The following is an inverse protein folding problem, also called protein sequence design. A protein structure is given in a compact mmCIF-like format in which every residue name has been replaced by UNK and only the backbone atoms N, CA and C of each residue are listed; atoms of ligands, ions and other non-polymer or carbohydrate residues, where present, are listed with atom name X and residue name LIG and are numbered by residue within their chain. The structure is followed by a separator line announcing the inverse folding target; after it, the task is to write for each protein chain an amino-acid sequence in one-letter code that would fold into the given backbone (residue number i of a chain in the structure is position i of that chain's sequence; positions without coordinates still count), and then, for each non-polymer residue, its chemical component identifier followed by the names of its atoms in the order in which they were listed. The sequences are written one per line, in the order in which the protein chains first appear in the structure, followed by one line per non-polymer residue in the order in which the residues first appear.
data_IF_893454113814
#
_entry.id   IF_893454113814
#
_cell.length_a   1.000
_cell.length_b   1.000
_cell.length_c   1.000
_cell.angle_alpha   90.00
_cell.angle_beta   90.00
_cell.angle_gamma   90.00
#
_symmetry.space_group_name_H-M   'P 1'
#
loop_
_entity.id
_entity.type
_entity.pdbx_description
1 polymer ?
#
# COMPACT_ATOMS: atom_id res chain seq x y z
N UNK A 1 -20.78 -43.06 44.74
CA UNK A 1 -19.62 -42.71 44.20
C UNK A 1 -19.79 -42.43 42.91
N UNK A 2 -20.43 -42.25 41.57
CA UNK A 2 -20.90 -42.24 40.69
C UNK A 2 -21.32 -40.73 40.30
N UNK A 3 -21.87 -40.11 40.83
CA UNK A 3 -22.24 -38.64 40.20
C UNK A 3 -21.27 -37.51 40.13
N UNK A 4 -19.92 -37.60 40.55
CA UNK A 4 -19.16 -36.24 40.70
C UNK A 4 -18.37 -36.28 39.32
N UNK A 5 -18.48 -37.08 38.90
CA UNK A 5 -17.54 -37.27 37.40
C UNK A 5 -18.20 -36.86 35.67
N UNK A 6 -19.32 -36.37 35.79
CA UNK A 6 -20.83 -36.22 34.80
C UNK A 6 -20.59 -34.46 34.84
N UNK A 7 -19.13 -33.58 35.85
CA UNK A 7 -19.14 -32.11 35.14
C UNK A 7 -18.19 -32.06 33.56
N UNK A 8 -18.36 -32.84 32.73
CA UNK A 8 -17.88 -32.37 31.57
C UNK A 8 -17.63 -30.98 31.11
N UNK A 9 -16.83 -30.00 31.74
CA UNK A 9 -16.38 -28.54 31.04
C UNK A 9 -16.82 -29.64 29.54
N UNK A 10 -17.87 -29.10 28.77
CA UNK A 10 -18.11 -28.75 27.70
C UNK A 10 -17.43 -27.34 26.85
N UNK A 11 -16.16 -27.32 26.75
CA UNK A 11 -15.74 -26.48 26.38
C UNK A 11 -16.10 -26.27 24.49
N UNK A 12 -17.31 -25.74 24.49
CA UNK A 12 -17.61 -25.26 23.20
C UNK A 12 -16.73 -24.20 22.64
N UNK A 13 -15.88 -24.81 21.55
CA UNK A 13 -15.35 -23.88 20.63
C UNK A 13 -15.91 -22.56 20.68
N UNK A 14 -14.96 -21.19 20.98
CA UNK A 14 -15.68 -20.06 20.35
C UNK A 14 -15.95 -19.95 19.42
N UNK A 15 -17.25 -19.69 18.66
CA UNK A 15 -17.82 -18.98 17.56
C UNK A 15 -16.87 -18.00 16.66
N UNK A 16 -16.74 -18.47 15.71
CA UNK A 16 -16.00 -17.65 14.69
C UNK A 16 -15.70 -16.35 14.86
N UNK A 17 -17.21 -15.71 15.35
CA UNK A 17 -17.33 -14.40 15.17
C UNK A 17 -16.85 -13.61 16.33
N UNK A 18 -17.14 -14.53 17.79
CA UNK A 18 -16.06 -14.25 18.82
C UNK A 18 -14.62 -14.32 18.85
N UNK A 19 -14.10 -15.29 18.03
CA UNK A 19 -12.46 -15.16 17.60
C UNK A 19 -12.13 -14.19 17.15
N UNK A 20 -13.03 -13.61 16.11
CA UNK A 20 -12.76 -12.16 15.11
C UNK A 20 -12.24 -11.50 16.09
N UNK A 21 -13.21 -10.68 17.12
CA UNK A 21 -13.87 -10.14 18.10
C UNK A 21 -12.49 -9.86 19.16
N UNK A 22 -12.41 -11.40 19.55
CA UNK A 22 -11.21 -11.31 20.37
C UNK A 22 -9.47 -11.13 19.64
N UNK A 23 -9.75 -11.22 18.72
CA UNK A 23 -8.17 -10.89 17.85
C UNK A 23 -8.05 -9.75 17.34
N UNK A 24 -9.56 -9.27 16.97
CA UNK A 24 -9.48 -7.68 17.06
C UNK A 24 -8.80 -6.86 18.21
N UNK A 25 -9.54 -7.47 19.24
CA UNK A 25 -9.65 -6.83 21.04
C UNK A 25 -8.52 -6.74 20.94
N UNK A 26 -7.23 -8.15 21.06
CA UNK A 26 -5.86 -8.16 21.10
C UNK A 26 -4.78 -7.17 20.20
N UNK A 27 -5.09 -7.09 19.20
CA UNK A 27 -4.78 -6.11 18.20
C UNK A 27 -4.16 -4.52 18.54
N UNK A 28 -5.78 -4.27 19.00
CA UNK A 28 -6.15 -2.84 19.70
C UNK A 28 -5.18 -2.01 20.94
N UNK A 29 -5.18 -3.51 22.03
CA UNK A 29 -4.56 -3.78 22.59
C UNK A 29 -3.30 -3.23 22.51
N UNK A 30 -2.42 -4.05 22.08
CA UNK A 30 -1.23 -4.28 21.57
C UNK A 30 -1.02 -2.69 20.89
N UNK A 31 -1.49 -2.23 19.69
CA UNK A 31 -0.81 -1.45 19.43
C UNK A 31 -1.56 0.23 20.32
N UNK A 32 -2.34 -0.02 21.41
CA UNK A 32 -2.70 1.31 22.40
C UNK A 32 -0.87 1.42 23.08
N UNK A 33 -0.45 0.25 22.72
CA UNK A 33 0.70 -0.06 24.20
C UNK A 33 2.21 0.73 22.83
N UNK A 34 1.67 0.91 21.44
CA UNK A 34 2.75 1.42 20.64
C UNK A 34 2.25 2.77 20.11
N UNK A 35 2.70 3.92 20.57
CA UNK A 35 2.25 5.39 20.19
C UNK A 35 2.39 5.75 18.18
N UNK A 36 3.91 5.12 18.40
CA UNK A 36 4.12 5.07 17.30
C UNK A 36 3.35 4.78 15.98
N UNK A 37 2.78 3.06 16.18
CA UNK A 37 1.96 3.07 15.53
C UNK A 37 0.86 3.21 15.68
N UNK A 38 0.49 3.37 16.15
CA UNK A 38 -1.06 4.33 16.79
C UNK A 38 -1.43 5.73 15.86
N UNK A 39 -0.59 6.33 15.39
CA UNK A 39 -0.17 7.97 15.30
C UNK A 39 -0.01 7.31 13.35
N UNK A 40 0.45 6.39 12.98
CA UNK A 40 0.88 6.29 11.75
C UNK A 40 -0.81 5.73 11.14
N UNK A 41 -1.75 4.94 12.17
CA UNK A 41 -2.80 4.27 12.04
C UNK A 41 -3.90 5.40 11.83
N UNK A 42 -3.97 6.35 12.61
CA UNK A 42 -4.57 7.58 12.73
C UNK A 42 -4.30 8.33 11.38
N UNK A 43 -2.96 8.94 11.43
CA UNK A 43 -2.83 9.31 9.93
C UNK A 43 -3.19 9.19 8.90
N UNK A 44 -3.02 7.90 8.74
CA UNK A 44 -3.93 7.18 7.49
C UNK A 44 -5.30 7.38 8.03
N UNK A 45 -6.06 6.93 8.38
CA UNK A 45 -7.04 7.45 8.70
C UNK A 45 -7.92 8.41 8.62
N UNK A 46 -7.01 9.46 8.83
CA UNK A 46 -7.25 10.62 8.58
C UNK A 46 -7.07 11.15 7.01
N UNK A 47 -5.96 10.39 6.58
CA UNK A 47 -5.60 10.72 5.00
C UNK A 47 -7.24 10.49 4.56
N UNK A 48 -7.59 8.96 4.70
CA UNK A 48 -8.44 8.22 3.86
C UNK A 48 -10.11 9.16 3.58
N UNK A 49 -10.19 9.58 4.91
CA UNK A 49 -11.39 10.52 5.32
C UNK A 49 -10.97 11.94 4.64
N UNK A 50 -9.72 12.53 4.54
CA UNK A 50 -9.65 13.88 3.61
C UNK A 50 -9.52 13.05 2.55
N UNK A 51 -9.78 12.24 1.51
CA UNK A 51 -9.44 11.66 0.49
C UNK A 51 -11.23 11.19 0.40
N UNK A 52 -12.08 10.36 1.20
CA UNK A 52 -13.52 10.48 0.66
C UNK A 52 -14.17 11.46 0.57
N UNK A 53 -14.33 12.43 1.70
CA UNK A 53 -14.32 14.15 1.70
C UNK A 53 -14.03 15.04 1.34
N UNK A 54 -13.03 15.03 0.29
CA UNK A 54 -12.11 16.27 0.10
C UNK A 54 -13.31 17.20 -0.78
N UNK A 55 -14.39 17.19 -1.38
CA UNK A 55 -14.97 17.84 -2.31
C UNK A 55 -16.12 18.91 -1.19
N UNK A 56 -16.07 18.59 0.42
CA UNK A 56 -16.49 19.13 1.82
C UNK A 56 -15.25 19.94 2.51
N UNK A 57 -14.65 19.25 2.54
CA UNK A 57 -13.31 19.88 3.17
C UNK A 57 -12.86 20.93 2.26
N UNK A 58 -12.21 21.12 1.29
CA UNK A 58 -11.67 21.58 0.05
C UNK A 58 -12.30 22.98 -0.01
N UNK A 59 -11.78 24.33 0.47
CA UNK A 59 -12.40 25.91 0.82
C UNK A 59 -13.00 26.56 -0.48
N UNK A 60 -11.74 25.51 -1.44
CA UNK A 60 -12.49 26.24 -3.30
C UNK A 60 -12.14 24.85 -4.00
N UNK A 61 -12.86 25.22 -5.03
CA UNK A 61 -12.60 24.19 -6.41
C UNK A 61 -10.88 24.14 -6.91
N UNK A 62 -10.35 23.09 -6.68
CA UNK A 62 -9.28 22.69 -7.28
C UNK A 62 -8.40 22.86 -8.39
N UNK A 63 -9.72 23.32 -9.68
CA UNK A 63 -9.34 23.28 -11.20
C UNK A 63 -9.80 24.98 -11.10
N UNK A 64 -10.46 25.67 -10.43
CA UNK A 64 -11.07 26.90 -10.95
C UNK A 64 -9.73 27.81 -10.86
N UNK A 65 -9.36 28.91 -11.69
CA UNK A 65 -8.18 29.66 -12.07
C UNK A 65 -8.84 31.16 -11.62
N UNK A 66 -7.72 31.94 -10.71
CA UNK A 66 -7.99 32.96 -10.83
C UNK A 66 -6.32 34.12 -10.70
N UNK A 67 -6.22 34.52 -11.80
CA UNK A 67 -4.95 35.27 -12.76
C UNK A 67 -4.59 36.41 -11.28
N UNK A 68 -5.54 37.19 -11.16
CA UNK A 68 -5.75 37.98 -9.98
C UNK A 68 -4.95 37.69 -8.79
N UNK A 69 -5.04 36.44 -7.86
CA UNK A 69 -4.55 36.18 -7.31
C UNK A 69 -3.59 34.71 -7.16
N UNK A 70 -2.56 34.85 -8.11
CA UNK A 70 -2.08 34.20 -8.78
C UNK A 70 -0.46 34.59 -7.98
N UNK A 71 0.49 33.30 -6.97
CA UNK A 71 1.31 33.06 -6.34
C UNK A 71 1.07 34.26 -5.04
N UNK A 72 -0.06 34.03 -4.56
CA UNK A 72 -0.14 34.75 -3.21
C UNK A 72 0.23 33.81 -2.19
N UNK A 73 1.39 34.47 -0.80
CA UNK A 73 1.50 33.80 -0.06
C UNK A 73 0.62 33.23 1.18
N UNK A 74 0.59 31.78 2.00
CA UNK A 74 -0.22 31.81 2.86
C UNK A 74 -0.85 33.08 3.37
N UNK A 75 -2.03 32.93 3.89
CA UNK A 75 -2.55 33.62 4.29
C UNK A 75 -4.32 33.00 4.80
N UNK A 76 -5.17 34.22 5.34
CA UNK A 76 -6.17 33.70 6.23
C UNK A 76 -7.51 33.21 5.07
N UNK A 77 -7.13 34.03 3.46
CA UNK A 77 -7.60 33.61 2.43
C UNK A 77 -7.35 31.97 1.93
N UNK A 78 -6.07 32.36 1.96
CA UNK A 78 -5.29 30.97 0.96
C UNK A 78 -4.41 30.31 2.19
N UNK A 79 -4.48 29.13 2.94
CA UNK A 79 -3.84 28.99 3.81
C UNK A 79 -2.60 27.95 3.48
N UNK A 80 -2.48 27.99 2.71
CA UNK A 80 -1.70 27.42 1.47
C UNK A 80 -0.77 27.83 0.86
N UNK A 81 -1.38 29.15 0.39
CA UNK A 81 -1.09 30.33 -0.49
C UNK A 81 -1.74 29.90 -1.88
N UNK A 82 -1.73 30.30 -2.94
CA UNK A 82 -1.79 29.97 -4.78
C UNK A 82 -0.52 30.00 -5.78
N UNK A 83 -1.27 29.02 -6.69
CA UNK A 83 -0.23 28.54 -7.60
C UNK A 83 0.00 29.40 -8.67
N UNK A 84 0.80 29.26 -9.72
CA UNK A 84 1.26 30.05 -10.62
C UNK A 84 -0.73 30.49 -11.71
N UNK A 85 -1.59 30.03 -11.26
CA UNK A 85 -2.92 30.15 -12.11
C UNK A 85 -3.57 30.79 -10.72
N UNK A 86 -3.43 31.22 -9.53
CA UNK A 86 -3.93 31.41 -8.52
C UNK A 86 -4.99 30.74 -7.95
N UNK A 87 -4.91 29.18 -8.26
CA UNK A 87 -5.68 28.00 -7.94
C UNK A 87 -4.90 27.89 -6.43
N UNK A 88 -6.11 27.95 -5.83
CA UNK A 88 -5.44 27.11 -3.68
C UNK A 88 -5.07 26.05 -3.37
N UNK A 89 -3.87 26.29 -3.06
CA UNK A 89 -2.77 25.23 -2.93
C UNK A 89 -3.49 24.22 -1.72
N UNK A 90 -4.39 24.45 -0.93
CA UNK A 90 -4.65 23.63 0.54
C UNK A 90 -6.00 22.95 -0.53
N UNK A 91 -7.00 23.63 -1.43
CA UNK A 91 -7.69 22.36 -2.19
C UNK A 91 -7.34 21.79 -2.74
N UNK A 92 -6.01 21.97 -3.67
CA UNK A 92 -5.05 21.00 -4.49
C UNK A 92 -4.83 19.86 -3.82
N UNK A 93 -4.17 20.03 -2.35
CA UNK A 93 -3.83 18.88 -1.56
C UNK A 93 -4.75 18.19 -1.32
N UNK A 94 -5.81 18.73 -1.24
CA UNK A 94 -7.08 18.03 -0.28
C UNK A 94 -7.31 17.01 -1.36
N UNK A 95 -7.40 17.49 -2.56
CA UNK A 95 -7.74 16.91 -3.89
C UNK A 95 -6.72 15.64 -4.41
N UNK A 96 -5.56 15.79 -4.16
CA UNK A 96 -4.18 15.58 -4.52
C UNK A 96 -4.60 14.04 -3.83
N UNK A 97 -5.02 13.86 -2.26
CA UNK A 97 -4.67 13.22 -1.77
C UNK A 97 -5.75 11.88 -2.06
N UNK A 98 -6.82 12.18 -2.47
CA UNK A 98 -7.38 11.74 -3.45
C UNK A 98 -7.35 10.54 -4.34
N UNK A 99 -6.34 11.56 -5.23
CA UNK A 99 -5.29 10.72 -6.55
C UNK A 99 -4.64 9.87 -5.77
N UNK A 100 -3.62 10.19 -4.80
CA UNK A 100 -2.71 9.22 -4.07
C UNK A 100 -3.15 8.34 -4.00
N UNK A 101 -4.05 7.95 -2.94
CA UNK A 101 -5.06 7.42 -1.83
C UNK A 101 -5.42 5.63 -3.11
N UNK A 102 -6.24 6.46 -4.03
CA UNK A 102 -6.44 5.90 -5.76
C UNK A 102 -5.70 5.03 -6.21
N UNK A 103 -4.31 5.94 -6.44
CA UNK A 103 -3.16 4.97 -7.09
C UNK A 103 -2.59 3.99 -6.24
N UNK A 104 -2.37 4.51 -5.14
CA UNK A 104 -1.61 3.34 -3.95
C UNK A 104 -2.56 2.13 -3.81
N UNK A 105 -4.04 2.21 -3.47
CA UNK A 105 -4.59 1.18 -3.70
C UNK A 105 -4.77 0.14 -5.06
N UNK A 106 -5.07 1.08 -6.07
CA UNK A 106 -5.18 0.18 -7.04
C UNK A 106 -3.58 -0.46 -7.36
N UNK A 107 -2.53 -0.14 -7.28
CA UNK A 107 -1.24 -0.55 -7.56
C UNK A 107 -0.85 -1.85 -6.81
N UNK A 108 -1.55 -1.41 -5.35
CA UNK A 108 -1.57 -2.64 -4.55
C UNK A 108 -2.17 -3.78 -4.27
N UNK A 109 -3.48 -3.49 -4.98
CA UNK A 109 -4.18 -4.12 -5.22
C UNK A 109 -4.22 -5.63 -7.01
N UNK A 110 -3.02 -4.58 -7.18
CA UNK A 110 -2.80 -5.35 -8.39
C UNK A 110 -1.49 -6.16 -8.46
N UNK A 111 -0.67 -5.55 -7.77
CA UNK A 111 0.54 -6.12 -7.51
C UNK A 111 0.85 -7.24 -6.40
N UNK A 112 0.07 -6.92 -5.42
CA UNK A 112 -0.42 -8.25 -4.13
C UNK A 112 -0.92 -9.64 -4.96
N UNK A 113 -1.92 -9.05 -5.30
CA UNK A 113 -2.72 -11.30 -6.01
C UNK A 113 -1.50 -11.49 -6.56
N UNK A 114 -1.20 -10.86 -8.01
CA UNK A 114 -0.15 -11.08 -9.06
C UNK A 114 1.41 -11.73 -8.31
N UNK A 115 1.86 -11.13 -7.38
CA UNK A 115 3.69 -11.40 -6.95
C UNK A 115 2.93 -12.71 -6.23
N UNK A 116 1.71 -12.73 -4.77
CA UNK A 116 1.39 -13.85 -4.17
C UNK A 116 1.20 -15.01 -5.70
N UNK A 117 0.52 -15.04 -5.99
CA UNK A 117 0.39 -15.95 -7.25
C UNK A 117 1.49 -16.73 -7.83
N UNK A 118 2.25 -15.63 -8.04
CA UNK A 118 3.67 -16.61 -9.11
C UNK A 118 4.54 -16.90 -7.84
N UNK A 119 4.90 -16.23 -6.85
CA UNK A 119 5.37 -16.72 -5.52
C UNK A 119 4.85 -18.18 -4.89
N UNK A 120 3.71 -18.51 -4.91
CA UNK A 120 2.91 -19.71 -4.26
C UNK A 120 3.40 -20.59 -5.28
N UNK A 121 2.93 -20.20 -6.53
CA UNK A 121 3.06 -21.12 -7.61
C UNK A 121 4.58 -21.84 -7.59
N UNK A 122 5.49 -21.11 -7.59
CA UNK A 122 7.14 -21.38 -7.76
C UNK A 122 7.13 -22.15 -6.44
N UNK A 123 7.20 -21.50 -5.42
CA UNK A 123 7.51 -22.23 -4.46
C UNK A 123 6.76 -23.58 -4.11
N UNK A 124 5.82 -23.72 -4.38
CA UNK A 124 4.72 -24.97 -4.40
C UNK A 124 5.34 -26.12 -5.39
N UNK A 125 5.28 -25.88 -6.66
CA UNK A 125 5.48 -26.52 -7.97
C UNK A 125 6.98 -26.97 -8.04
N UNK A 126 8.29 -26.04 -7.25
CA UNK A 126 9.68 -26.20 -7.42
C UNK A 126 9.78 -26.55 -9.27
N UNK A 127 11.18 -27.06 -9.17
CA UNK A 127 11.73 -27.43 -10.24
C UNK A 127 11.89 -26.40 -11.69
N UNK A 128 11.37 -27.08 -12.76
CA UNK A 128 11.00 -25.99 -13.81
C UNK A 128 10.75 -24.70 -13.89
N UNK A 129 9.20 -25.11 -13.36
CA UNK A 129 8.45 -23.84 -12.84
C UNK A 129 8.77 -23.04 -11.79
N UNK A 130 9.44 -23.11 -11.16
CA UNK A 130 10.14 -22.01 -10.07
C UNK A 130 11.41 -21.72 -10.46
N UNK A 131 12.15 -21.91 -11.43
CA UNK A 131 13.52 -21.80 -12.25
C UNK A 131 12.95 -20.90 -13.30
N UNK A 132 11.85 -20.96 -14.23
CA UNK A 132 10.95 -19.98 -15.40
C UNK A 132 10.69 -18.52 -14.98
N UNK A 133 9.67 -19.31 -13.38
CA UNK A 133 9.45 -17.93 -12.97
C UNK A 133 10.13 -16.94 -11.96
N UNK A 134 10.83 -17.55 -11.21
CA UNK A 134 12.19 -16.91 -10.66
C UNK A 134 13.11 -16.33 -11.86
N UNK A 135 13.58 -16.66 -12.66
CA UNK A 135 14.25 -16.14 -13.58
C UNK A 135 13.38 -14.84 -14.56
N UNK A 136 11.84 -14.81 -14.68
CA UNK A 136 11.53 -13.95 -14.57
C UNK A 136 11.33 -12.55 -13.94
N UNK A 137 10.95 -12.87 -12.64
CA UNK A 137 11.77 -12.27 -11.58
C UNK A 137 12.53 -11.30 -11.40
N UNK A 138 13.71 -11.98 -11.72
CA UNK A 138 15.22 -11.70 -11.65
C UNK A 138 15.45 -10.95 -13.01
N UNK A 139 14.82 -11.16 -13.81
CA UNK A 139 15.01 -10.12 -15.60
C UNK A 139 14.33 -8.45 -15.05
N UNK A 140 12.96 -8.74 -14.62
CA UNK A 140 12.49 -7.71 -13.83
C UNK A 140 13.50 -6.52 -12.63
N UNK A 141 14.24 -7.47 -11.78
CA UNK A 141 14.41 -6.62 -10.27
C UNK A 141 16.29 -6.74 -11.14
N UNK A 142 16.75 -6.91 -12.24
CA UNK A 142 17.85 -6.38 -12.98
C UNK A 142 17.99 -4.70 -12.97
N UNK A 143 17.01 -4.33 -13.43
CA UNK A 143 16.34 -3.05 -13.43
C UNK A 143 16.38 -2.45 -12.68
N UNK A 144 17.05 -1.11 -12.70
CA UNK A 144 16.13 -0.24 -11.47
C UNK A 144 15.07 0.24 -11.52
N UNK A 145 13.95 0.14 -10.53
CA UNK A 145 12.32 -0.12 -10.63
C UNK A 145 11.79 1.53 -10.96
N UNK A 146 12.43 2.46 -10.83
CA UNK A 146 11.70 3.78 -11.11
C UNK A 146 12.03 4.14 -12.72
N UNK A 147 12.92 3.56 -12.87
CA UNK A 147 14.02 3.36 -14.70
C UNK A 147 13.26 3.16 -15.20
N UNK A 148 12.44 1.80 -14.95
CA UNK A 148 11.62 0.62 -15.54
C UNK A 148 10.05 1.25 -15.78
N UNK A 149 9.63 2.36 -14.81
CA UNK A 149 8.80 2.28 -14.97
C UNK A 149 8.28 3.23 -15.36
N UNK A 150 9.61 4.29 -15.79
CA UNK A 150 9.57 5.14 -16.79
C UNK A 150 9.81 4.89 -17.85
N UNK A 151 9.99 3.81 -18.45
CA UNK A 151 10.38 3.56 -19.31
C UNK A 151 8.42 2.74 -19.98
N UNK A 152 8.32 1.78 -18.93
CA UNK A 152 6.91 1.35 -19.94
C UNK A 152 5.61 3.15 -19.71
N UNK A 153 5.72 3.49 -18.50
CA UNK A 153 5.24 5.12 -19.03
C UNK A 153 5.17 5.85 -20.14
N UNK A 154 6.50 6.21 -20.13
CA UNK A 154 6.75 6.49 -21.29
C UNK A 154 6.21 6.09 -22.85
N UNK A 155 6.42 4.46 -22.96
CA UNK A 155 5.95 3.81 -24.04
C UNK A 155 4.18 3.97 -24.29
N UNK A 156 3.70 3.97 -22.69
CA UNK A 156 1.93 3.84 -22.71
C UNK A 156 1.16 4.89 -23.00
N UNK A 157 2.59 6.29 -23.18
CA UNK A 157 2.31 7.15 -22.67
C UNK A 157 1.44 8.16 -21.27
N UNK A 158 1.42 9.61 -21.35
CA UNK A 158 1.26 10.17 -19.75
C UNK A 158 -0.65 9.57 -19.67
N UNK A 159 -0.46 9.53 -18.64
CA UNK A 159 -1.76 9.35 -17.59
C UNK A 159 -1.84 8.73 -16.18
N UNK A 160 -2.80 9.01 -15.63
CA UNK A 160 -2.83 8.39 -14.54
C UNK A 160 -2.87 6.76 -14.71
N UNK A 161 -3.71 6.07 -15.04
CA UNK A 161 -4.11 4.99 -15.05
C UNK A 161 -2.89 4.07 -16.20
N UNK A 162 -1.73 4.62 -16.86
CA UNK A 162 -0.61 4.02 -17.58
C UNK A 162 0.54 4.14 -16.64
N UNK A 163 0.19 5.18 -15.49
CA UNK A 163 1.34 5.29 -14.58
C UNK A 163 0.96 4.33 -13.53
N UNK A 164 -0.08 4.09 -13.10
CA UNK A 164 -0.44 2.83 -12.21
C UNK A 164 0.18 1.01 -13.20
N UNK A 165 -0.42 0.88 -14.16
CA UNK A 165 0.07 0.04 -15.00
C UNK A 165 1.39 -0.12 -14.95
N UNK A 166 2.26 1.10 -14.97
CA UNK A 166 3.77 1.11 -15.36
C UNK A 166 4.27 0.80 -13.93
N UNK A 167 3.97 1.19 -13.35
CA UNK A 167 4.25 0.87 -11.59
C UNK A 167 4.10 -0.62 -11.43
N UNK A 168 2.74 -1.39 -11.65
CA UNK A 168 2.37 -2.61 -11.27
C UNK A 168 3.58 -3.42 -11.79
N UNK A 169 3.52 -3.28 -13.46
CA UNK A 169 4.30 -4.34 -13.60
C UNK A 169 5.86 -4.12 -13.18
N UNK A 170 6.52 -3.15 -12.55
CA UNK A 170 7.75 -2.98 -11.95
C UNK A 170 7.72 -3.66 -10.55
N UNK A 171 6.78 -3.42 -10.00
CA UNK A 171 6.82 -3.63 -8.42
C UNK A 171 5.99 -4.49 -7.48
N UNK A 172 5.74 -5.60 -8.65
CA UNK A 172 5.31 -7.66 -8.01
C UNK A 172 6.59 -8.53 -7.73
N UNK A 173 7.64 -8.05 -7.94
CA UNK A 173 8.79 -9.32 -7.58
C UNK A 173 8.97 -9.10 -5.92
N UNK A 174 9.77 -8.42 -5.94
CA UNK A 174 9.51 -8.43 -4.17
C UNK A 174 8.66 -9.24 -3.64
N UNK A 175 7.06 -8.92 -4.42
CA UNK A 175 6.17 -9.85 -3.03
C UNK A 175 6.23 -11.29 -3.69
N UNK A 176 6.48 -11.52 -4.98
CA UNK A 176 6.89 -13.00 -5.63
C UNK A 176 8.17 -13.82 -4.88
N UNK A 177 9.44 -13.19 -4.73
CA UNK A 177 9.93 -13.78 -4.11
C UNK A 177 9.80 -14.22 -2.60
N UNK A 178 9.31 -12.88 -1.22
CA UNK A 178 8.83 -13.07 -0.56
C UNK A 178 7.27 -14.14 -0.46
N UNK A 179 6.62 -14.56 -1.13
CA UNK A 179 5.58 -15.34 -1.70
C UNK A 179 6.03 -16.70 -1.66
N UNK A 180 7.11 -16.34 -2.52
CA UNK A 180 7.60 -17.89 -2.59
C UNK A 180 8.65 -18.58 -1.33
N UNK A 181 9.23 -17.75 -0.38
CA UNK A 181 10.06 -18.17 0.51
C UNK A 181 8.86 -18.97 1.72
N UNK A 182 8.03 -18.07 1.73
CA UNK A 182 6.65 -18.75 2.82
C UNK A 182 6.29 -20.20 1.99
N UNK A 183 6.02 -19.98 0.70
CA UNK A 183 5.39 -21.36 0.06
C UNK A 183 6.37 -22.54 0.29
N UNK A 184 7.44 -22.54 0.75
CA UNK A 184 8.94 -23.43 0.26
C UNK A 184 8.90 -23.71 1.64
N UNK A 185 8.66 -23.17 2.62
CA UNK A 185 8.55 -23.32 3.87
C UNK A 185 6.93 -24.15 4.51
N UNK A 186 5.93 -23.67 4.38
CA UNK A 186 4.79 -23.99 4.36
C UNK A 186 4.52 -25.55 3.24
N UNK A 187 4.91 -25.66 2.44
CA UNK A 187 4.26 -26.78 1.23
C UNK A 187 4.62 -27.80 2.80
N UNK A 188 6.24 -28.00 3.11
CA UNK A 188 6.59 -28.90 4.09
C UNK A 188 6.00 -29.09 5.51
N UNK A 189 5.05 -28.63 5.76
CA UNK A 189 4.40 -28.36 6.80
C UNK A 189 3.71 -29.90 7.38
N UNK A 190 3.68 -30.84 8.14
CA UNK A 190 2.76 -31.89 8.71
C UNK A 190 1.49 -31.65 8.43
N UNK A 191 1.09 -30.55 8.67
CA UNK A 191 -0.87 -30.51 8.26
C UNK A 191 -0.90 -30.87 6.48
N UNK A 192 0.56 -30.25 5.93
CA UNK A 192 0.29 -29.96 4.27
C UNK A 192 0.73 -31.53 4.15
N UNK A 193 1.55 -32.21 4.79
CA UNK A 193 2.25 -33.93 4.37
C UNK A 193 0.52 -34.71 4.37
N UNK A 194 0.05 -34.53 5.68
CA UNK A 194 -1.24 -35.63 5.66
C UNK A 194 -2.25 -35.13 5.16
N UNK A 195 -2.33 -33.86 4.30
CA UNK A 195 -3.72 -33.55 3.21
C UNK A 195 -3.21 -34.17 2.12
N UNK A 196 -1.66 -34.10 1.59
CA UNK A 196 -1.34 -35.09 0.55
C UNK A 196 -1.72 -36.77 0.82
N UNK A 197 -1.36 -37.26 2.18
CA UNK A 197 -1.70 -38.96 2.63
C UNK A 197 -2.55 -38.67 2.64
N UNK A 198 -4.02 -38.07 3.10
CA UNK A 198 -5.49 -38.25 2.54
C UNK A 198 -5.87 -37.85 0.98
N UNK A 199 -5.33 -37.63 0.37
CA UNK A 199 -5.72 -37.97 -1.13
C UNK A 199 -6.28 -36.45 -1.75
N UNK A 200 -5.77 -35.50 -1.19
CA UNK A 200 -6.32 -33.78 -1.78
C UNK A 200 -4.91 -33.70 -3.00
N UNK A 201 -5.84 -32.94 -3.65
CA UNK A 201 -5.33 -32.66 -5.27
C UNK A 201 -4.16 -31.57 -4.96
N UNK A 202 -3.16 -31.56 -5.97
CA UNK A 202 -2.38 -30.30 -5.40
C UNK A 202 -2.87 -28.41 -5.67
N UNK A 203 -3.97 -28.43 -6.70
CA UNK A 203 -4.31 -26.74 -6.86
C UNK A 203 -5.32 -27.10 -5.12
N UNK A 204 -6.26 -27.87 -4.56
CA UNK A 204 -6.57 -27.67 -3.49
C UNK A 204 -5.56 -27.87 -2.43
N UNK A 205 -4.18 -28.04 -2.05
CA UNK A 205 -3.32 -27.97 -1.80
C UNK A 205 -2.81 -26.73 -1.59
N UNK A 206 -2.69 -26.06 -2.82
CA UNK A 206 -2.31 -24.58 -3.13
C UNK A 206 -2.93 -23.63 -2.45
N UNK A 207 -4.84 -23.61 -2.69
CA UNK A 207 -5.15 -22.79 -2.57
C UNK A 207 -6.07 -22.96 -0.83
N UNK A 208 -5.84 -24.15 -0.50
CA UNK A 208 -6.66 -23.69 0.94
C UNK A 208 -5.40 -23.69 1.69
N UNK A 209 -4.45 -24.44 1.90
CA UNK A 209 -3.58 -24.73 2.68
C UNK A 209 -1.85 -24.08 2.65
N UNK A 210 -1.74 -23.27 1.40
CA UNK A 210 -0.47 -22.99 0.94
C UNK A 210 -0.79 -21.18 1.18
N UNK A 211 -1.57 -20.97 -0.14
CA UNK A 211 -2.17 -19.61 -0.14
C UNK A 211 -2.59 -18.97 1.08
N UNK A 212 -3.56 -19.09 1.47
CA UNK A 212 -3.98 -18.48 2.73
C UNK A 212 -2.63 -18.20 4.04
N UNK A 213 -2.10 -18.79 3.98
CA UNK A 213 -0.64 -18.48 5.20
C UNK A 213 0.07 -17.81 4.52
N UNK A 214 0.47 -17.63 2.56
CA UNK A 214 1.54 -16.49 2.52
C UNK A 214 0.92 -15.19 2.51
N UNK A 215 -0.80 -15.02 2.96
CA UNK A 215 -1.29 -14.03 2.91
C UNK A 215 -1.23 -12.98 3.88
N UNK A 216 -0.60 -13.12 5.11
CA UNK A 216 -0.36 -12.56 5.77
C UNK A 216 0.87 -11.55 5.71
N UNK A 217 2.14 -12.18 5.19
CA UNK A 217 3.35 -11.92 5.09
C UNK A 217 3.21 -10.71 3.88
N UNK A 218 2.50 -10.99 3.11
CA UNK A 218 1.93 -10.65 1.81
C UNK A 218 1.25 -9.22 1.99
N UNK A 219 0.35 -9.22 2.96
CA UNK A 219 -0.30 -7.61 3.31
C UNK A 219 0.72 -6.53 4.03
N UNK A 220 1.71 -7.58 5.07
CA UNK A 220 3.10 -6.62 5.59
C UNK A 220 3.93 -6.13 5.07
N UNK A 221 4.18 -7.18 3.68
CA UNK A 221 4.90 -5.96 3.02
C UNK A 221 4.50 -4.80 1.88
N UNK A 222 3.34 -5.38 1.34
CA UNK A 222 2.58 -4.47 0.59
C UNK A 222 2.27 -3.30 1.11
N UNK A 223 1.63 -3.39 2.58
CA UNK A 223 2.20 -2.02 3.29
C UNK A 223 3.00 -1.22 3.58
N UNK A 224 4.38 -1.83 3.68
CA UNK A 224 5.84 -1.20 3.32
C UNK A 224 5.97 -0.84 2.08
N UNK A 225 5.58 -1.61 0.74
CA UNK A 225 6.43 -0.97 0.16
C UNK A 225 5.04 -0.11 -0.37
N UNK A 226 4.19 0.57 0.23
CA UNK A 226 3.25 1.81 -0.34
C UNK A 226 4.00 3.04 -0.41
N UNK A 227 4.66 3.30 0.75
CA UNK A 227 5.55 4.64 0.41
C UNK A 227 6.69 4.19 -0.64
N UNK A 228 6.92 3.59 -1.17
CA UNK A 228 8.12 3.73 -2.26
C UNK A 228 6.90 3.67 -3.25
N UNK A 229 5.55 3.24 -3.88
CA UNK A 229 4.84 3.27 -4.59
C UNK A 229 4.24 4.54 -4.77
N UNK A 230 4.18 5.42 -3.17
CA UNK A 230 4.08 7.17 -3.20
C UNK A 230 4.90 8.16 -4.02
N UNK A 231 6.25 7.52 -3.61
CA UNK A 231 7.40 8.51 -4.49
C UNK A 231 7.79 8.04 -5.49
N UNK A 232 7.41 6.87 -6.30
CA UNK A 232 7.63 6.53 -7.42
C UNK A 232 6.22 7.22 -8.30
N UNK A 233 5.19 7.05 -8.01
CA UNK A 233 3.86 7.74 -8.13
C UNK A 233 4.29 8.99 -8.82
N UNK A 234 4.76 9.84 -7.82
CA UNK A 234 5.05 11.05 -7.45
C UNK A 234 6.20 11.60 -8.47
N UNK A 235 7.15 10.76 -8.39
CA UNK A 235 8.10 10.86 -9.29
C UNK A 235 7.94 10.71 -10.97
N UNK A 236 6.70 10.11 -11.44
CA UNK A 236 6.21 10.09 -12.61
C UNK A 236 5.59 11.37 -13.13
N UNK A 237 4.53 11.59 -11.98
CA UNK A 237 3.89 13.15 -12.21
C UNK A 237 4.33 13.99 -11.95
N UNK A 238 5.94 14.36 -11.81
CA UNK A 238 6.87 15.45 -11.73
C UNK A 238 7.34 15.45 -13.26
N UNK A 239 7.59 14.30 -13.44
CA UNK A 239 8.11 13.55 -15.11
C UNK A 239 7.25 14.03 -16.07
N UNK A 240 5.72 14.67 -15.84
CA UNK A 240 5.17 14.66 -16.60
C UNK A 240 4.80 13.65 -17.00
N UNK A 241 4.62 12.32 -16.41
CA UNK A 241 4.37 10.72 -16.82
C UNK A 241 2.92 10.30 -16.07
N UNK A 242 2.59 10.87 -15.12
CA UNK A 242 1.51 11.09 -14.38
C UNK A 242 0.11 11.11 -14.70
N UNK A 243 -0.55 11.88 -13.63
CA UNK A 243 -2.00 12.15 -13.86
C UNK A 243 -2.21 13.65 -14.54
N UNK A 244 -2.43 13.67 -16.01
CA UNK A 244 -2.38 15.49 -16.47
C UNK A 244 -3.43 16.56 -15.43
N UNK A 245 -3.03 17.81 -15.73
CA UNK A 245 -3.37 18.89 -15.52
C UNK A 245 -4.73 18.66 -16.37
N UNK A 246 -5.72 19.12 -15.86
CA UNK A 246 -5.84 20.27 -14.46
C UNK A 246 -5.41 19.15 -13.22
N UNK A 247 -6.17 18.08 -13.07
CA UNK A 247 -6.23 17.26 -12.09
C UNK A 247 -4.67 17.63 -11.20
N UNK A 248 -5.31 17.60 -9.94
CA UNK A 248 -4.19 18.25 -8.79
C UNK A 248 -3.65 17.10 -7.97
N UNK A 249 -2.27 16.50 -8.90
CA UNK A 249 -1.58 15.42 -7.96
C UNK A 249 -0.17 16.00 -7.65
N UNK A 250 0.14 15.42 -6.49
CA UNK A 250 1.42 15.83 -5.91
C UNK A 250 2.45 16.39 -6.57
N UNK A 251 2.95 15.23 -7.10
CA UNK A 251 4.39 15.26 -7.99
C UNK A 251 3.83 16.48 -9.67
N UNK A 252 3.21 16.46 -9.96
CA UNK A 252 2.95 17.42 -10.85
C UNK A 252 2.90 18.91 -10.44
N UNK A 253 2.19 18.87 -8.98
CA UNK A 253 1.82 20.39 -8.41
C UNK A 253 3.87 20.87 -8.06
N UNK A 254 4.88 19.96 -7.64
CA UNK A 254 6.07 19.94 -7.58
C UNK A 254 6.78 20.44 -8.50
N UNK A 255 6.87 19.84 -9.76
CA UNK A 255 6.87 19.86 -11.19
C UNK A 255 6.93 21.81 -11.41
N UNK A 256 5.40 21.63 -11.73
CA UNK A 256 5.18 23.12 -11.62
C UNK A 256 5.75 24.64 -10.94
N UNK A 257 5.55 24.01 -9.48
CA UNK A 257 6.26 24.83 -8.72
C UNK A 257 7.47 25.07 -8.70
N UNK A 258 8.57 24.15 -9.20
CA UNK A 258 9.86 23.89 -8.87
C UNK A 258 10.39 25.83 -9.39
N UNK A 259 9.76 25.97 -10.64
CA UNK A 259 10.09 27.24 -11.67
C UNK A 259 10.35 28.36 -10.53
N UNK A 260 9.96 28.14 -9.64
CA UNK A 260 9.13 29.63 -8.80
C UNK A 260 9.77 29.45 -7.12
N UNK A 261 10.62 28.36 -6.91
CA UNK A 261 10.42 28.01 -5.57
C UNK A 261 11.96 29.08 -4.49
N UNK A 262 12.46 29.76 -5.55
CA UNK A 262 13.13 30.94 -4.48
C UNK A 262 12.39 31.74 -4.10
N UNK A 263 11.06 32.52 -4.64
CA UNK A 263 10.82 33.41 -4.27
C UNK A 263 9.03 33.22 -4.01
N UNK A 264 8.36 32.32 -4.13
CA UNK A 264 7.28 31.09 -3.81
C UNK A 264 7.28 29.49 -3.05
N UNK A 265 8.19 29.92 -2.51
CA UNK A 265 8.69 27.96 -1.90
C UNK A 265 7.37 27.47 -1.54
N UNK A 266 6.13 27.92 -1.09
CA UNK A 266 4.84 27.46 -0.94
C UNK A 266 4.32 26.25 -1.69
N UNK A 267 4.50 27.27 -2.64
CA UNK A 267 3.94 26.33 -4.56
C UNK A 267 4.69 24.58 -4.74
N UNK A 268 6.02 24.31 -4.31
CA UNK A 268 6.37 22.97 -4.43
C UNK A 268 6.82 22.11 -2.96
N UNK A 269 6.82 23.32 -1.93
CA UNK A 269 6.81 22.55 -0.81
C UNK A 269 5.68 21.98 -0.04
N UNK A 270 4.66 22.53 -0.15
CA UNK A 270 3.10 22.21 0.62
C UNK A 270 2.90 20.77 -0.04
N UNK A 271 2.80 20.39 -1.28
CA UNK A 271 2.90 19.46 -1.86
C UNK A 271 3.86 18.13 -1.60
N UNK A 272 5.12 18.52 -1.54
CA UNK A 272 6.50 17.70 -0.88
C UNK A 272 6.42 17.45 0.22
N UNK A 273 5.64 18.02 1.60
CA UNK A 273 5.30 17.94 2.83
C UNK A 273 4.00 16.83 2.79
N UNK A 274 3.15 17.14 1.27
CA UNK A 274 2.04 16.11 1.64
C UNK A 274 2.57 14.47 1.57
N UNK A 275 3.40 14.50 0.36
CA UNK A 275 4.27 13.41 -0.09
C UNK A 275 5.26 12.42 1.25
N UNK A 276 5.63 13.56 1.86
CA UNK A 276 6.64 12.60 2.93
C UNK A 276 5.40 12.58 4.05
N UNK A 277 4.46 13.22 4.69
CA UNK A 277 3.99 13.02 5.99
C UNK A 277 3.34 11.60 5.30
N UNK A 278 2.28 11.27 4.03
CA UNK A 278 1.48 10.13 3.54
C UNK A 278 2.80 9.15 3.65
N UNK A 279 4.25 8.78 2.89
CA UNK A 279 4.71 8.37 2.63
C UNK A 279 5.35 7.52 4.19
N UNK A 280 5.51 8.62 5.37
CA UNK A 280 5.72 8.31 6.73
C UNK A 280 4.74 7.53 7.20
N UNK A 281 3.33 8.22 7.31
CA UNK A 281 2.29 7.55 7.75
C UNK A 281 2.04 5.96 7.51
N UNK A 282 2.65 5.80 6.11
CA UNK A 282 2.15 4.69 5.54
C UNK A 282 3.54 3.53 5.98
N UNK A 283 4.85 4.15 6.30
CA UNK A 283 5.90 3.10 7.01
C UNK A 283 5.68 2.71 8.40
N UNK A 284 5.13 3.58 9.28
CA UNK A 284 4.91 3.15 10.45
C UNK A 284 3.54 2.65 10.62
N UNK A 285 2.63 2.36 10.33
CA UNK A 285 1.59 1.68 10.22
C UNK A 285 2.15 0.40 9.48
N UNK A 286 2.89 0.40 8.40
CA UNK A 286 3.17 -0.86 7.82
C UNK A 286 4.30 -1.61 8.56
N UNK A 287 5.39 -1.23 9.87
CA UNK A 287 5.74 -1.70 10.54
C UNK A 287 5.16 -2.18 11.54
N UNK A 288 3.90 -1.08 12.32
CA UNK A 288 3.05 -1.87 13.40
C UNK A 288 2.13 -2.80 12.66
N UNK A 289 1.92 -3.09 11.63
CA UNK A 289 1.04 -3.98 11.11
C UNK A 289 1.91 -5.45 11.28
N UNK A 290 3.08 -5.30 10.66
CA UNK A 290 4.30 -6.39 10.96
C UNK A 290 3.97 -6.82 12.63
N UNK A 291 4.48 -5.65 13.26
CA UNK A 291 4.74 -6.34 14.59
C UNK A 291 3.31 -7.20 15.56
N UNK A 292 2.25 -6.64 14.94
CA UNK A 292 0.56 -7.13 15.00
C UNK A 292 1.07 -8.43 14.78
N UNK A 293 1.25 -9.05 13.30
CA UNK A 293 0.79 -10.13 12.65
C UNK A 293 1.79 -11.06 12.97
N UNK A 294 2.93 -10.81 13.43
CA UNK A 294 4.29 -11.72 13.72
C UNK A 294 4.01 -12.76 15.38
N UNK A 295 3.79 -13.78 15.39
CA UNK A 295 3.60 -14.60 16.35
C UNK A 295 4.36 -14.70 16.95
N UNK A 296 5.63 -14.55 16.86
CA UNK A 296 6.62 -14.53 17.94
C UNK A 296 6.75 -13.50 19.13
N UNK A 297 5.77 -12.59 19.18
CA UNK A 297 5.63 -11.52 20.11
C UNK A 297 4.20 -11.75 20.58
N UNK A 298 4.00 -13.26 20.76
CA UNK A 298 2.54 -13.54 21.62
C UNK A 298 3.35 -14.41 22.55
N UNK A 299 4.17 -14.75 22.85
CA UNK A 299 5.35 -15.53 24.07
C UNK A 299 5.80 -15.08 24.65
N UNK A 300 6.11 -13.52 25.26
CA UNK A 300 6.50 -12.93 26.09
C UNK A 300 5.82 -12.20 26.49
#
# INVERSE_FOLDING_TARGET
MSDVIRSEIEIRPPSVSTRIAASFARAGRKLAHEPLGLAGFVILGLLCLIAIFAPLLAPYDPVIQSLGDALQPPSLAHLAGTDEFGRDILSRLIFGTRITIQTVLSISLIVGPIGLLIGVVAGFFGGRTDALLMRATDIVLSFPSLILALAFAAALGAGLTTAIIAISLTAWPPIARLARAEALVVRNADYVVAARLYGASPMRILLLYIAPMCVPSVIVRLTLNMAGIILTAASLGFLGLGAQPPAPEWGAMISSGRKFMLDYWWVAVMPGIAILLTSLAFNIAGDALRDLLDPRHARS
#
